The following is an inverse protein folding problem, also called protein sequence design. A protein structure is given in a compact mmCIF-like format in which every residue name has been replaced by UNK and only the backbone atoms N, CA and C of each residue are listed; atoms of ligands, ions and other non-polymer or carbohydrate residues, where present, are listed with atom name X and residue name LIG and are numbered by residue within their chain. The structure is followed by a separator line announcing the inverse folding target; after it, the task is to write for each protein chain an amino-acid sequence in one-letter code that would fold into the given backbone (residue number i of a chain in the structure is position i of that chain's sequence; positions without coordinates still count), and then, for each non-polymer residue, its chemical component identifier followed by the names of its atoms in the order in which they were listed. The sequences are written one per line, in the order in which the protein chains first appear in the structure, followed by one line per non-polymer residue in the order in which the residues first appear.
data_IF_626929429299
#
_entry.id   IF_626929429299
#
_cell.length_a   1.000
_cell.length_b   1.000
_cell.length_c   1.000
_cell.angle_alpha   90.00
_cell.angle_beta   90.00
_cell.angle_gamma   90.00
#
_symmetry.space_group_name_H-M   'P 1'
#
loop_
_entity.id
_entity.type
_entity.pdbx_description
1 polymer ?
#
# COMPACT_ATOMS: atom_id res chain seq x y z
N UNK A 1 -15.16 0.01 25.06
CA UNK A 1 -13.91 -0.19 24.91
C UNK A 1 -13.19 0.25 23.62
N UNK A 2 -12.70 1.60 23.41
CA UNK A 2 -12.50 1.87 22.06
C UNK A 2 -10.95 1.77 21.88
N UNK A 3 -10.54 0.63 20.61
CA UNK A 3 -9.35 0.27 20.12
C UNK A 3 -9.05 1.42 19.75
N UNK A 4 -8.23 2.60 20.09
CA UNK A 4 -7.37 3.36 19.73
C UNK A 4 -6.78 3.48 18.72
N UNK A 5 -7.50 3.95 17.40
CA UNK A 5 -6.50 4.18 16.34
C UNK A 5 -5.64 4.39 16.12
N UNK A 6 -4.84 4.74 16.81
CA UNK A 6 -3.25 4.91 17.36
C UNK A 6 -2.36 3.10 17.22
N UNK A 7 -2.96 1.87 17.54
CA UNK A 7 -2.57 1.30 17.51
C UNK A 7 -3.15 0.50 15.88
N UNK A 8 -3.25 1.09 15.33
CA UNK A 8 -3.18 1.24 13.72
C UNK A 8 -1.88 1.56 12.68
N UNK A 9 -1.34 2.05 13.55
CA UNK A 9 -0.01 2.92 13.10
C UNK A 9 1.07 2.28 13.96
N UNK A 10 2.22 2.37 13.18
CA UNK A 10 3.37 2.00 14.08
C UNK A 10 4.04 2.94 14.47
N UNK A 11 5.08 2.71 15.82
CA UNK A 11 5.55 4.03 16.34
C UNK A 11 6.57 5.57 15.41
N UNK A 12 6.37 5.02 14.08
CA UNK A 12 7.13 5.97 13.20
C UNK A 12 5.80 6.68 12.13
N UNK A 13 4.54 6.22 12.29
CA UNK A 13 3.24 6.67 12.00
C UNK A 13 2.67 6.31 10.57
N UNK A 14 3.86 5.41 9.86
CA UNK A 14 3.13 3.95 9.10
C UNK A 14 1.47 3.30 9.47
N UNK A 15 0.66 3.22 8.83
CA UNK A 15 -0.54 2.28 8.88
C UNK A 15 -0.06 0.85 9.11
N UNK A 16 -0.10 0.11 9.62
CA UNK A 16 0.50 -1.13 9.62
C UNK A 16 -1.20 -2.20 10.23
N UNK A 17 -1.81 -1.78 10.58
CA UNK A 17 -3.24 -2.63 10.88
C UNK A 17 -4.57 -2.21 9.91
N UNK A 18 -4.92 -2.51 8.88
CA UNK A 18 -6.36 -1.71 8.44
C UNK A 18 -7.66 -2.36 8.99
N UNK A 19 -7.38 -3.34 9.69
CA UNK A 19 -8.53 -4.11 10.40
C UNK A 19 -9.02 -2.93 11.36
N UNK A 20 -8.26 -1.99 12.28
CA UNK A 20 -8.17 -0.95 13.53
C UNK A 20 -8.69 0.57 12.72
N UNK A 21 -8.75 0.45 11.45
CA UNK A 21 -9.09 1.75 10.74
C UNK A 21 -10.59 1.57 10.25
N UNK A 22 -11.58 1.47 11.40
CA UNK A 22 -12.98 1.39 11.15
C UNK A 22 -13.90 2.49 11.25
N UNK A 23 -13.00 3.36 11.56
CA UNK A 23 -13.58 5.36 11.95
C UNK A 23 -13.49 5.63 10.33
N UNK A 24 -12.70 5.34 9.32
CA UNK A 24 -12.80 5.83 8.12
C UNK A 24 -13.51 4.96 7.06
N UNK A 25 -14.26 5.80 6.41
CA UNK A 25 -15.11 5.22 5.86
C UNK A 25 -14.52 5.46 3.91
N UNK A 26 -14.47 4.81 3.08
CA UNK A 26 -13.92 4.47 2.07
C UNK A 26 -14.85 4.00 0.58
N UNK A 27 -15.97 5.30 0.21
CA UNK A 27 -16.86 4.80 -0.03
C UNK A 27 -18.07 4.28 0.93
N UNK A 28 -19.22 3.66 0.15
CA UNK A 28 -20.16 2.70 0.73
C UNK A 28 -19.18 1.39 2.19
N UNK A 29 -18.28 1.54 2.24
CA UNK A 29 -17.71 0.47 2.75
C UNK A 29 -16.69 1.24 4.08
N UNK A 30 -16.32 0.64 5.66
CA UNK A 30 -15.51 0.89 5.56
C UNK A 30 -14.29 0.85 5.64
N UNK A 31 -13.10 1.29 5.66
CA UNK A 31 -11.52 1.02 5.72
C UNK A 31 -11.21 -0.40 5.43
N UNK A 32 -11.76 -1.22 6.51
CA UNK A 32 -11.14 -2.29 6.73
C UNK A 32 -11.77 -3.46 5.35
N UNK A 33 -12.85 -3.18 4.87
CA UNK A 33 -13.14 -3.67 4.06
C UNK A 33 -12.37 -3.32 2.43
N UNK A 34 -11.92 -2.48 2.27
CA UNK A 34 -11.51 -2.18 0.78
C UNK A 34 -10.38 -0.93 0.65
N UNK A 35 -9.95 -0.52 2.32
CA UNK A 35 -9.37 0.68 2.27
C UNK A 35 -7.67 -0.06 1.76
N UNK A 36 -7.10 -0.87 1.78
CA UNK A 36 -5.82 -1.27 1.43
C UNK A 36 -5.08 -0.50 0.39
N UNK A 37 -5.96 -0.01 -0.47
CA UNK A 37 -5.49 0.74 -1.56
C UNK A 37 -5.16 2.53 -1.08
N UNK A 38 -5.88 3.45 -0.41
CA UNK A 38 -5.75 4.42 0.26
C UNK A 38 -4.50 4.27 1.72
N UNK A 39 -4.94 3.50 1.98
CA UNK A 39 -3.31 2.90 2.78
C UNK A 39 -2.06 2.98 2.32
N UNK A 40 -2.00 2.13 1.29
CA UNK A 40 -0.62 2.03 0.50
C UNK A 40 -0.47 3.13 -0.09
N UNK A 41 -1.36 4.08 -0.24
CA UNK A 41 -0.99 5.81 -0.65
C UNK A 41 -0.30 6.27 1.26
N UNK A 42 -0.90 6.07 1.88
CA UNK A 42 -0.92 7.28 3.01
C UNK A 42 0.76 6.36 3.02
N UNK A 43 0.69 5.52 3.22
CA UNK A 43 2.50 5.02 4.14
C UNK A 43 3.46 5.32 2.69
N UNK A 44 3.54 5.44 1.24
CA UNK A 44 4.23 5.72 0.05
C UNK A 44 4.18 7.43 0.50
N UNK A 45 3.66 7.96 0.71
CA UNK A 45 3.67 9.26 0.42
C UNK A 45 4.53 9.37 1.73
N UNK A 46 3.82 9.20 3.16
CA UNK A 46 5.08 9.50 4.45
C UNK A 46 6.68 8.62 4.08
N UNK A 47 6.31 7.91 3.47
CA UNK A 47 8.02 7.13 3.03
C UNK A 47 8.80 8.07 1.97
N UNK A 48 8.38 8.87 1.27
CA UNK A 48 8.88 9.86 0.09
C UNK A 48 9.07 11.29 1.03
N UNK A 49 8.60 11.35 1.97
CA UNK A 49 8.60 12.57 2.57
C UNK A 49 7.64 13.45 2.78
N UNK A 50 6.39 12.89 2.05
CA UNK A 50 5.22 14.29 1.98
C UNK A 50 4.14 13.45 3.47
N UNK A 51 4.03 15.10 3.94
CA UNK A 51 3.21 15.03 5.31
C UNK A 51 1.80 15.19 4.28
N UNK A 52 0.93 14.55 4.46
CA UNK A 52 -0.32 14.10 4.16
C UNK A 52 -1.09 13.40 5.41
N UNK A 53 -2.42 13.25 5.62
CA UNK A 53 -3.43 13.30 6.41
C UNK A 53 -4.23 11.77 5.75
N UNK A 54 -4.57 10.99 6.70
CA UNK A 54 -5.73 9.91 6.22
C UNK A 54 -6.73 10.59 5.32
N UNK A 55 -7.72 11.77 5.83
CA UNK A 55 -8.73 11.83 5.42
C UNK A 55 -8.48 12.66 3.91
N UNK A 56 -7.44 13.38 3.83
CA UNK A 56 -6.58 13.88 2.61
C UNK A 56 -6.82 12.69 1.38
N UNK A 57 -5.87 12.03 1.65
CA UNK A 57 -6.12 10.41 0.76
C UNK A 57 -7.18 9.65 0.40
N UNK A 58 -7.96 9.74 1.23
CA UNK A 58 -9.58 9.28 1.41
C UNK A 58 -10.34 9.81 0.61
N UNK A 59 -10.52 11.21 0.85
CA UNK A 59 -11.15 11.91 -0.31
C UNK A 59 -10.78 12.09 -1.68
N UNK A 60 -9.51 12.21 -1.84
CA UNK A 60 -8.47 11.77 -3.47
C UNK A 60 -9.23 10.96 -4.49
N UNK A 61 -9.22 9.94 -3.11
CA UNK A 61 -9.22 8.46 -4.42
C UNK A 61 -10.84 7.79 -4.24
N UNK A 62 -11.71 8.48 -2.94
CA UNK A 62 -12.94 8.01 -3.06
C UNK A 62 -13.88 8.06 -4.03
N UNK A 63 -13.98 9.36 -4.73
CA UNK A 63 -14.47 9.70 -6.59
C UNK A 63 -14.13 8.09 -7.26
N UNK A 64 -13.17 7.73 -7.45
CA UNK A 64 -12.70 7.09 -8.41
C UNK A 64 -12.95 5.81 -7.91
N UNK A 65 -13.56 5.52 -6.77
CA UNK A 65 -14.40 4.06 -6.73
C UNK A 65 -15.59 3.33 -7.42
N UNK A 66 -15.48 2.23 -7.68
CA UNK A 66 -16.28 1.70 -8.34
C UNK A 66 -17.63 1.00 -7.64
N UNK A 67 -18.70 1.01 -8.35
CA UNK A 67 -20.05 0.15 -7.33
C UNK A 67 -19.35 1.24 -5.43
N UNK A 68 -19.50 1.90 -5.34
CA UNK A 68 -19.33 2.47 -3.86
C UNK A 68 -17.87 1.66 -3.10
N UNK A 69 -17.08 1.16 -4.01
CA UNK A 69 -15.85 0.68 -3.80
C UNK A 69 -15.94 -0.96 -3.19
N UNK A 70 -16.93 -1.59 -3.55
CA UNK A 70 -17.09 -3.03 -4.13
C UNK A 70 -15.86 -3.87 -4.66
N UNK A 71 -15.25 -3.09 -5.68
CA UNK A 71 -13.60 -3.62 -6.38
C UNK A 71 -12.59 -2.88 -5.44
N UNK A 72 -13.14 -2.33 -4.81
CA UNK A 72 -11.59 -1.48 -4.32
C UNK A 72 -10.81 -0.15 -5.13
N UNK A 73 -9.89 -0.24 -4.66
CA UNK A 73 -9.19 0.69 -5.44
C UNK A 73 -8.60 0.21 -6.65
N UNK A 74 -8.65 1.34 -8.05
CA UNK A 74 -7.79 0.90 -9.18
C UNK A 74 -6.56 1.36 -9.12
N UNK A 75 -5.32 0.24 -9.38
CA UNK A 75 -3.85 0.86 -9.78
C UNK A 75 -3.89 1.97 -10.57
N UNK A 76 -4.62 2.60 -11.57
CA UNK A 76 -4.26 3.40 -12.28
C UNK A 76 -4.86 4.76 -11.60
N UNK A 77 -5.66 4.87 -10.61
CA UNK A 77 -6.08 5.87 -10.23
C UNK A 77 -5.06 6.20 -8.87
N UNK A 78 -4.33 5.00 -8.10
CA UNK A 78 -3.38 5.36 -7.38
C UNK A 78 -2.54 5.83 -8.28
N UNK A 79 -1.74 5.33 -9.36
CA UNK A 79 -1.07 6.16 -9.93
C UNK A 79 -1.10 7.63 -10.16
N UNK A 80 -1.99 7.89 -10.59
CA UNK A 80 -2.62 9.09 -10.83
C UNK A 80 -2.61 10.03 -9.69
N UNK A 81 -2.76 9.50 -8.26
CA UNK A 81 -3.08 10.18 -7.25
C UNK A 81 -1.35 10.40 -6.84
N UNK A 82 -0.87 9.31 -6.66
CA UNK A 82 0.58 9.61 -6.55
C UNK A 82 1.29 11.18 -7.32
N UNK A 83 0.73 10.66 -8.62
CA UNK A 83 1.26 11.72 -9.81
C UNK A 83 0.89 13.45 -9.29
N UNK A 84 -0.31 12.83 -8.44
CA UNK A 84 -0.54 14.46 -8.59
C UNK A 84 -0.10 15.01 -7.24
N UNK A 85 0.81 14.28 -6.17
CA UNK A 85 0.74 14.26 -5.03
C UNK A 85 2.82 14.90 -5.69
N UNK A 86 2.97 14.99 -7.07
CA UNK A 86 4.37 15.32 -6.87
C UNK A 86 5.72 13.88 -7.35
N UNK A 87 5.07 12.92 -7.15
CA UNK A 87 5.85 11.30 -7.34
C UNK A 87 6.12 10.90 -8.83
N UNK A 88 7.19 10.82 -9.32
CA UNK A 88 7.64 10.12 -10.46
C UNK A 88 7.41 8.72 -10.07
N UNK A 89 5.75 8.26 -10.50
CA UNK A 89 6.04 6.97 -10.46
C UNK A 89 6.04 5.89 -11.67
N UNK A 90 6.62 5.28 -11.41
CA UNK A 90 6.58 3.86 -12.81
C UNK A 90 5.60 2.39 -12.37
N UNK A 91 4.78 2.02 -13.48
CA UNK A 91 4.27 1.05 -12.94
C UNK A 91 4.83 -0.13 -14.04
N UNK A 92 5.16 -1.52 -12.96
CA UNK A 92 5.51 -2.35 -13.71
C UNK A 92 4.73 -3.72 -13.76
N UNK A 93 4.00 -4.14 -14.58
CA UNK A 93 2.73 -5.34 -14.76
C UNK A 93 3.54 -6.60 -15.05
N UNK A 94 4.52 -6.63 -15.17
CA UNK A 94 5.21 -8.23 -15.94
C UNK A 94 6.20 -8.85 -14.99
N UNK A 95 5.95 -9.55 -14.54
CA UNK A 95 5.97 -10.29 -13.21
C UNK A 95 7.57 -10.79 -13.59
N UNK A 96 8.61 -11.13 -14.51
CA UNK A 96 10.16 -10.84 -14.86
C UNK A 96 10.68 -9.72 -14.34
N UNK A 97 9.87 -8.57 -14.17
CA UNK A 97 10.80 -7.33 -14.07
C UNK A 97 10.53 -6.94 -12.75
N UNK A 98 9.63 -7.80 -12.05
CA UNK A 98 9.25 -6.71 -10.48
C UNK A 98 10.12 -7.09 -9.31
N UNK A 99 10.93 -8.17 -9.37
CA UNK A 99 12.33 -8.42 -8.48
C UNK A 99 13.36 -6.82 -8.80
N UNK A 100 13.24 -7.04 -10.30
CA UNK A 100 14.56 -6.43 -10.87
C UNK A 100 13.98 -4.31 -10.50
N UNK A 101 13.02 -4.72 -10.68
CA UNK A 101 12.78 -2.63 -10.17
C UNK A 101 12.36 -2.69 -8.50
N UNK A 102 12.05 -3.46 -7.53
CA UNK A 102 11.58 -3.30 -6.55
C UNK A 102 13.05 -3.29 -5.82
N UNK A 103 14.23 -4.15 -6.54
CA UNK A 103 15.72 -3.95 -6.04
C UNK A 103 16.56 -2.61 -6.44
N UNK A 104 15.68 -1.81 -6.93
CA UNK A 104 16.28 -0.64 -7.98
C UNK A 104 15.49 0.66 -6.64
N UNK A 105 14.37 0.16 -6.41
CA UNK A 105 13.35 1.07 -5.72
C UNK A 105 13.73 1.30 -4.33
N UNK A 106 14.01 2.48 -3.65
CA UNK A 106 13.81 2.99 -2.32
C UNK A 106 12.42 2.93 -1.66
N UNK A 107 11.44 3.06 -2.53
CA UNK A 107 9.88 2.38 -1.58
C UNK A 107 8.89 2.54 -3.10
N UNK A 108 7.73 1.84 -2.54
CA UNK A 108 6.90 1.68 -3.72
C UNK A 108 5.52 1.31 -2.98
N UNK A 109 5.05 0.88 -4.08
CA UNK A 109 3.25 0.08 -3.45
C UNK A 109 3.48 -1.46 -4.44
N UNK A 110 3.60 -2.28 -3.28
CA UNK A 110 2.48 -4.00 -4.50
C UNK A 110 1.51 -3.88 -4.35
N UNK A 111 1.00 -4.55 -5.56
CA UNK A 111 -0.63 -4.77 -5.76
C UNK A 111 -0.29 -6.35 -6.20
N UNK A 112 -1.09 -7.51 -5.19
CA UNK A 112 -1.24 -8.93 -5.62
C UNK A 112 -2.10 -9.18 -4.75
N UNK A 113 -2.69 -10.76 -5.41
CA UNK A 113 -3.23 -11.45 -4.78
C UNK A 113 -2.52 -12.38 -3.60
N UNK A 114 -3.34 -12.17 -2.53
CA UNK A 114 -2.70 -12.72 -1.18
C UNK A 114 -3.28 -14.14 -0.80
N UNK A 115 -4.07 -14.74 -1.72
CA UNK A 115 -4.68 -16.16 -1.13
C UNK A 115 -6.26 -15.64 -1.21
N UNK A 116 -6.68 -14.99 -0.51
CA UNK A 116 -8.34 -14.35 -0.78
C UNK A 116 -8.62 -13.59 -1.39
N UNK A 117 -7.83 -11.97 -1.54
CA UNK A 117 -8.08 -11.01 -2.06
C UNK A 117 -7.24 -10.07 -3.12
N UNK A 118 -7.70 -9.44 -3.56
CA UNK A 118 -6.80 -8.64 -3.96
C UNK A 118 -5.86 -7.59 -2.90
N UNK A 119 -4.58 -7.55 -2.77
CA UNK A 119 -3.94 -7.06 -1.62
C UNK A 119 -3.16 -5.72 -2.27
N UNK A 120 -3.60 -4.25 -1.03
CA UNK A 120 -2.27 -3.62 -1.68
C UNK A 120 -1.55 -3.00 -0.62
N UNK A 121 -0.22 -2.62 -0.94
CA UNK A 121 1.07 -2.79 0.46
C UNK A 121 1.59 -1.74 -0.32
N UNK A 122 2.23 -1.02 0.94
CA UNK A 122 3.66 -0.14 0.63
C UNK A 122 4.93 -0.67 1.15
N UNK A 123 6.04 -0.27 0.37
CA UNK A 123 7.27 -1.21 1.13
C UNK A 123 8.17 -0.17 1.00
N UNK A 124 9.33 0.27 1.99
CA UNK A 124 10.26 0.81 2.11
C UNK A 124 11.27 0.25 2.13
N UNK A 125 13.00 0.61 1.73
CA UNK A 125 13.78 -0.07 1.60
C UNK A 125 14.23 0.42 2.98
N UNK A 126 14.64 -0.44 3.81
CA UNK A 126 15.44 -0.36 5.17
C UNK A 126 17.37 -1.16 5.63
N UNK A 127 17.66 -1.58 4.09
CA UNK A 127 19.26 -1.86 4.29
C UNK A 127 19.49 -2.79 3.06
N UNK A 128 20.57 -3.43 2.73
CA UNK A 128 21.00 -3.82 1.56
C UNK A 128 20.16 -5.23 1.31
N UNK A 129 19.22 -4.92 -0.22
CA UNK A 129 18.18 -5.71 -0.41
C UNK A 129 17.35 -6.01 0.64
N UNK A 130 16.84 -5.42 1.67
CA UNK A 130 15.72 -5.56 2.45
C UNK A 130 14.95 -5.07 2.43
N UNK A 131 13.77 -4.82 2.83
CA UNK A 131 12.45 -3.96 2.92
C UNK A 131 11.70 -4.35 3.72
N UNK A 132 10.75 -2.94 4.67
CA UNK A 132 10.04 -3.34 5.32
C UNK A 132 8.76 -3.02 5.03
N UNK A 133 7.96 -3.99 5.13
CA UNK A 133 6.35 -3.79 3.90
C UNK A 133 5.53 -3.75 5.10
N UNK A 134 4.74 -2.70 4.83
CA UNK A 134 3.66 -2.32 5.61
C UNK A 134 2.08 -2.63 5.20
N UNK A 135 1.70 -3.32 6.15
CA UNK A 135 0.05 -3.85 6.37
C UNK A 135 0.05 -5.10 5.12
N UNK A 136 0.95 -5.83 5.10
CA UNK A 136 1.26 -6.98 4.65
C UNK A 136 0.91 -8.07 5.37
N UNK A 137 1.02 -7.81 6.69
CA UNK A 137 0.58 -8.84 7.89
C UNK A 137 0.40 -7.72 9.00
N UNK A 138 -1.07 -7.82 9.52
CA UNK A 138 -2.19 -7.33 10.05
C UNK A 138 -1.26 -6.86 11.52
N UNK A 139 -0.90 -5.66 11.62
CA UNK A 139 -0.58 -5.35 12.81
C UNK A 139 1.13 -5.76 13.12
N UNK A 140 1.60 -6.22 12.35
CA UNK A 140 2.81 -6.37 12.04
C UNK A 140 3.97 -5.24 11.82
N UNK A 141 4.62 -4.40 13.20
CA UNK A 141 4.89 -3.30 12.72
C UNK A 141 6.31 -3.66 11.75
N UNK A 142 7.15 -4.10 11.80
CA UNK A 142 8.82 -4.64 11.46
C UNK A 142 8.51 -5.96 10.71
N UNK A 143 7.73 -6.28 9.49
CA UNK A 143 7.64 -6.61 8.67
C UNK A 143 8.78 -6.95 7.83
N UNK A 144 10.30 -7.59 7.76
CA UNK A 144 10.98 -7.59 7.29
C UNK A 144 11.50 -8.03 6.58
N UNK A 145 11.50 -8.55 4.77
CA UNK A 145 12.39 -9.39 4.33
C UNK A 145 13.06 -8.82 3.02
N UNK A 146 13.08 -9.55 1.89
CA UNK A 146 13.34 -9.03 0.38
C UNK A 146 12.06 -9.09 -0.70
N UNK A 147 12.36 -8.69 -1.16
CA UNK A 147 10.75 -8.88 -1.88
C UNK A 147 11.09 -10.33 -2.88
N UNK A 148 12.10 -10.75 -2.75
CA UNK A 148 11.79 -12.66 -3.43
C UNK A 148 11.11 -13.25 -2.53
N UNK A 149 11.71 -13.09 -1.24
CA UNK A 149 10.89 -13.95 0.05
C UNK A 149 9.89 -13.30 0.21
N UNK A 150 9.58 -12.26 0.17
CA UNK A 150 8.08 -11.59 0.18
C UNK A 150 7.03 -12.59 -0.65
N UNK A 151 7.40 -12.39 -2.09
CA UNK A 151 6.84 -12.74 -3.17
C UNK A 151 6.43 -14.34 -3.18
N UNK A 152 7.31 -15.07 -2.41
CA UNK A 152 7.05 -16.30 -2.73
C UNK A 152 6.21 -16.72 -1.70
N UNK A 153 6.33 -16.23 -0.27
CA UNK A 153 5.42 -16.01 0.72
C UNK A 153 4.12 -16.06 0.74
N UNK A 154 4.17 -14.68 0.46
CA UNK A 154 2.84 -13.87 0.09
C UNK A 154 1.68 -13.43 -1.15
N UNK A 155 2.34 -14.25 -2.21
CA UNK A 155 1.57 -14.08 -3.49
C UNK A 155 1.57 -15.66 -3.84
N UNK A 156 -0.24 -15.49 -4.17
CA UNK A 156 -0.51 -17.13 -4.63
C UNK A 156 -0.85 -17.29 -6.37
N UNK A 157 -1.09 -16.13 -7.15
CA UNK A 157 -1.30 -16.11 -7.94
C UNK A 157 0.18 -15.37 -8.83
N UNK A 158 0.02 -15.29 -9.90
CA UNK A 158 1.36 -14.62 -10.97
C UNK A 158 0.87 -13.54 -11.17
N UNK A 159 -0.39 -12.45 -10.56
CA UNK A 159 -0.73 -11.34 -11.28
C UNK A 159 -0.31 -10.54 -10.00
N UNK A 160 1.07 -10.11 -10.09
CA UNK A 160 1.68 -8.89 -9.05
C UNK A 160 1.65 -7.94 -9.87
N UNK A 161 1.97 -6.54 -9.48
CA UNK A 161 1.96 -5.00 -10.16
C UNK A 161 2.98 -4.28 -9.14
N UNK A 162 3.68 -3.47 -9.31
CA UNK A 162 4.32 -2.44 -8.38
C UNK A 162 4.52 -1.02 -9.14
N UNK A 163 4.50 -0.29 -8.37
CA UNK A 163 4.31 1.08 -8.72
C UNK A 163 5.61 1.55 -7.49
N UNK A 164 6.44 1.57 -8.29
CA UNK A 164 8.22 2.39 -7.73
C UNK A 164 8.52 4.07 -8.16
N UNK A 165 8.92 4.78 -6.92
CA UNK A 165 9.18 5.55 -7.43
C UNK A 165 10.71 5.65 -7.98
N UNK A 166 10.82 6.69 -8.81
CA UNK A 166 11.69 7.26 -9.91
C UNK A 166 12.39 8.12 -9.37
N UNK A 167 13.67 8.25 -9.32
CA UNK A 167 14.37 9.12 -9.31
C UNK A 167 15.05 10.12 -10.71
#
# INVERSE_FOLDING_TARGET
MTVTIRSAFSSDGYIIDQSLTKEFRYGSFSSPYNGCGWIACYNLLLASGIKTSCGEVIAALTPTLQLGGLIGTRMRHVQAYLRSKGLNVQLTKKSAGIISVCEKADHGILWYWDGLEPHFIAFTRVGDGTFRFFNAVEGEENHISDIRSFLKKHTFVPCVRVLTVIK
#
